data_IF_599738195054
#
_entry.id   IF_599738195054
#
_cell.length_a   1.000
_cell.length_b   1.000
_cell.length_c   1.000
_cell.angle_alpha   90.00
_cell.angle_beta   90.00
_cell.angle_gamma   90.00
#
_symmetry.space_group_name_H-M   'P 1'
#
loop_
_entity.id
_entity.type
_entity.pdbx_description
1 polymer ?
#
# COMPACT_ATOMS: atom_id res chain seq x y z
N UNK A 1 18.69 5.72 36.58
CA UNK A 1 18.66 5.44 34.58
C UNK A 1 17.81 6.96 34.57
N UNK A 2 18.66 7.97 33.38
CA UNK A 2 18.32 9.38 33.17
C UNK A 2 16.49 8.88 32.77
N UNK A 3 16.08 9.81 32.31
CA UNK A 3 14.89 10.00 31.46
C UNK A 3 15.27 9.98 30.41
N UNK A 4 15.43 8.55 29.25
CA UNK A 4 15.65 9.23 27.85
C UNK A 4 14.40 9.79 27.36
N UNK A 5 15.01 11.11 27.04
CA UNK A 5 13.84 11.66 26.27
C UNK A 5 12.71 10.94 25.35
N UNK A 6 12.05 11.09 25.82
CA UNK A 6 10.93 9.81 25.16
C UNK A 6 10.40 10.31 23.57
N UNK A 7 10.57 9.21 22.78
CA UNK A 7 10.14 9.77 21.42
C UNK A 7 8.94 9.75 21.55
N UNK A 8 8.42 11.34 21.15
CA UNK A 8 6.67 11.57 21.57
C UNK A 8 5.73 11.26 20.63
N UNK A 9 6.25 10.39 19.31
CA UNK A 9 5.39 10.36 18.18
C UNK A 9 3.97 9.45 18.94
N UNK A 10 3.02 10.19 18.39
CA UNK A 10 1.79 9.14 19.33
C UNK A 10 0.98 8.34 17.85
N UNK A 11 0.30 7.74 18.09
CA UNK A 11 -0.42 6.51 17.01
C UNK A 11 -1.45 7.70 16.43
N UNK A 12 -2.17 8.35 16.73
CA UNK A 12 -3.12 9.22 16.26
C UNK A 12 -2.34 10.61 15.05
N UNK A 13 -1.44 10.64 15.48
CA UNK A 13 -0.37 11.66 14.68
C UNK A 13 -0.12 10.76 13.47
N UNK A 14 0.43 9.60 13.60
CA UNK A 14 0.62 8.73 12.57
C UNK A 14 -0.41 8.48 11.43
N UNK A 15 -1.48 8.72 12.07
CA UNK A 15 -2.31 8.38 10.88
C UNK A 15 -3.13 9.74 10.48
N UNK A 16 -3.36 10.27 11.17
CA UNK A 16 -3.81 12.00 10.75
C UNK A 16 -2.85 12.54 9.82
N UNK A 17 -1.49 11.96 9.92
CA UNK A 17 -0.38 12.47 8.60
C UNK A 17 -0.35 11.08 7.10
N UNK A 18 -1.04 10.11 7.33
CA UNK A 18 -1.01 9.70 6.14
C UNK A 18 -1.91 10.41 4.90
N UNK A 19 -3.04 10.42 5.97
CA UNK A 19 -4.44 10.93 5.60
C UNK A 19 -4.04 12.58 5.31
N UNK A 20 -3.33 13.69 5.84
CA UNK A 20 -2.70 14.69 4.98
C UNK A 20 -1.90 14.31 3.57
N UNK A 21 -1.12 13.75 3.62
CA UNK A 21 -0.32 13.34 2.46
C UNK A 21 -1.12 13.12 1.50
N UNK A 22 -2.24 11.63 2.05
CA UNK A 22 -3.28 11.23 0.59
C UNK A 22 -3.60 12.71 0.08
N UNK A 23 -4.32 13.00 1.08
CA UNK A 23 -5.64 14.40 0.77
C UNK A 23 -4.59 15.17 0.03
N UNK A 24 -3.54 15.64 0.10
CA UNK A 24 -2.43 16.58 -0.79
C UNK A 24 -1.64 16.04 -2.45
N UNK A 25 -2.18 14.71 -1.95
CA UNK A 25 -1.55 13.90 -3.58
C UNK A 25 -2.79 14.47 -4.17
N UNK A 26 -3.90 13.99 -3.46
CA UNK A 26 -5.38 13.66 -4.74
C UNK A 26 -5.23 15.05 -4.84
N UNK A 27 -5.21 16.34 -4.11
CA UNK A 27 -5.89 17.15 -4.25
C UNK A 27 -5.09 17.96 -5.04
N UNK A 28 -3.51 17.61 -5.12
CA UNK A 28 -2.88 18.16 -6.18
C UNK A 28 -2.95 17.50 -7.74
N UNK A 29 -3.15 16.14 -7.83
CA UNK A 29 -3.51 15.23 -8.90
C UNK A 29 -5.16 15.99 -9.45
N UNK A 30 -5.93 16.38 -8.67
CA UNK A 30 -6.92 16.99 -9.27
C UNK A 30 -6.74 18.14 -9.78
N UNK A 31 -6.74 19.45 -9.20
CA UNK A 31 -6.13 20.16 -9.78
C UNK A 31 -5.22 20.33 -11.02
N UNK A 32 -3.86 19.56 -10.83
CA UNK A 32 -2.92 19.80 -11.80
C UNK A 32 -3.71 18.93 -13.75
N UNK A 33 -4.25 17.64 -13.22
CA UNK A 33 -4.52 16.52 -13.96
C UNK A 33 -5.85 17.32 -14.49
N UNK A 34 -6.98 17.80 -14.03
CA UNK A 34 -8.09 18.00 -14.22
C UNK A 34 -8.49 19.54 -14.76
N UNK A 35 -7.72 20.47 -13.81
CA UNK A 35 -8.11 21.99 -14.33
C UNK A 35 -6.76 22.45 -14.85
N UNK A 36 -6.13 21.65 -15.15
CA UNK A 36 -4.23 22.10 -15.71
C UNK A 36 -3.92 23.54 -14.88
N UNK A 37 -3.62 23.19 -13.63
CA UNK A 37 -3.76 24.58 -12.34
C UNK A 37 -2.26 25.17 -12.93
N UNK A 38 -2.05 26.47 -13.14
CA UNK A 38 -0.58 27.18 -13.56
C UNK A 38 0.04 26.41 -15.02
N UNK A 39 -0.80 25.81 -15.71
CA UNK A 39 -0.22 24.89 -17.10
C UNK A 39 0.68 23.92 -16.87
N UNK A 40 0.55 23.35 -15.36
CA UNK A 40 1.98 22.09 -15.20
C UNK A 40 1.51 21.28 -15.89
N UNK A 41 0.36 20.75 -16.08
CA UNK A 41 -0.12 19.47 -17.09
C UNK A 41 0.45 19.37 -18.30
N UNK A 42 0.13 21.01 -19.32
CA UNK A 42 0.89 21.05 -20.53
C UNK A 42 2.26 21.14 -20.79
N UNK A 43 2.86 21.86 -19.70
CA UNK A 43 4.47 21.65 -19.38
C UNK A 43 4.42 20.35 -19.48
N UNK A 44 4.10 19.26 -18.59
CA UNK A 44 4.52 17.72 -18.77
C UNK A 44 4.22 17.24 -19.98
N UNK A 45 3.15 17.29 -20.93
CA UNK A 45 3.73 16.81 -22.07
C UNK A 45 4.20 17.37 -22.93
N UNK A 46 4.83 18.92 -23.04
CA UNK A 46 5.88 19.23 -23.74
C UNK A 46 7.26 19.05 -23.17
N UNK A 47 7.57 18.74 -22.33
CA UNK A 47 8.70 18.84 -21.55
C UNK A 47 9.31 17.30 -21.26
N UNK A 48 8.81 16.66 -20.88
CA UNK A 48 9.12 15.03 -20.11
C UNK A 48 8.84 13.86 -21.20
N UNK A 49 7.95 14.07 -22.74
CA UNK A 49 8.45 13.28 -23.16
C UNK A 49 7.30 11.92 -22.67
N UNK A 50 6.82 11.85 -21.49
CA UNK A 50 5.75 11.02 -21.24
C UNK A 50 4.75 11.00 -21.83
N UNK A 51 4.40 10.09 -22.31
CA UNK A 51 3.54 9.54 -23.33
C UNK A 51 2.00 9.19 -22.22
N UNK A 52 2.02 9.48 -21.08
CA UNK A 52 1.17 9.82 -19.44
C UNK A 52 1.78 10.91 -18.93
N UNK A 53 0.97 12.20 -19.45
CA UNK A 53 1.37 13.23 -18.79
C UNK A 53 0.31 13.71 -17.44
N UNK A 54 0.24 12.72 -16.77
CA UNK A 54 -0.51 13.00 -15.20
C UNK A 54 0.00 12.85 -14.23
N UNK A 55 -0.12 13.70 -13.36
CA UNK A 55 0.14 13.93 -12.15
C UNK A 55 0.44 12.65 -10.76
N UNK A 56 -1.24 12.41 -11.26
CA UNK A 56 -1.49 10.97 -10.36
C UNK A 56 -0.98 9.51 -10.66
N UNK A 57 -0.41 9.96 -12.13
CA UNK A 57 0.23 8.85 -12.42
C UNK A 57 1.46 8.54 -12.30
N UNK A 58 2.25 9.57 -11.69
CA UNK A 58 3.97 9.95 -11.44
C UNK A 58 3.96 9.48 -9.71
N UNK A 59 2.89 10.55 -9.09
CA UNK A 59 2.47 9.97 -7.52
C UNK A 59 2.30 8.70 -6.95
N UNK A 60 1.74 8.16 -7.83
CA UNK A 60 1.17 6.36 -7.45
C UNK A 60 1.90 5.38 -8.50
N UNK A 61 2.69 5.54 -9.12
CA UNK A 61 2.83 4.82 -9.58
C UNK A 61 4.11 3.78 -8.80
N UNK A 62 4.63 2.63 -9.53
CA UNK A 62 5.78 1.51 -8.70
C UNK A 62 6.60 2.61 -8.64
N UNK A 63 7.54 2.45 -7.49
CA UNK A 63 8.57 3.81 -7.21
C UNK A 63 8.03 4.86 -6.96
N UNK A 64 6.63 5.95 -7.10
CA UNK A 64 6.50 6.65 -6.90
C UNK A 64 6.68 7.14 -5.29
N UNK A 65 6.12 8.16 -4.90
CA UNK A 65 6.18 9.06 -3.53
C UNK A 65 5.24 8.37 -2.54
N UNK A 66 3.73 7.96 -3.39
CA UNK A 66 3.19 7.16 -2.17
C UNK A 66 3.88 5.86 -1.67
N UNK A 67 4.53 4.87 -2.90
CA UNK A 67 4.89 3.42 -2.39
C UNK A 67 6.37 3.83 -2.01
N UNK A 68 7.33 4.98 -1.71
CA UNK A 68 7.89 5.39 -1.46
C UNK A 68 7.38 5.71 0.42
N UNK A 69 6.78 6.10 0.40
CA UNK A 69 6.14 6.64 1.85
C UNK A 69 5.83 5.18 2.22
N UNK A 70 5.07 4.10 1.71
CA UNK A 70 4.30 3.13 2.41
C UNK A 70 5.84 2.28 2.58
N UNK A 71 7.00 1.87 1.81
CA UNK A 71 7.52 1.26 2.84
C UNK A 71 8.53 1.64 3.44
N UNK A 72 8.68 3.61 3.48
CA UNK A 72 9.47 3.87 4.98
C UNK A 72 8.47 3.49 6.18
N UNK A 73 7.02 3.57 6.07
CA UNK A 73 6.16 2.78 7.09
C UNK A 73 6.48 0.92 7.55
N UNK A 74 6.30 0.54 6.55
CA UNK A 74 6.91 -1.00 6.65
C UNK A 74 7.71 -1.24 7.10
N UNK A 75 8.97 -0.56 6.93
CA UNK A 75 10.07 -0.20 7.64
C UNK A 75 10.67 0.08 9.15
N UNK A 76 9.47 0.89 9.19
CA UNK A 76 9.47 1.76 10.91
C UNK A 76 8.22 0.71 11.49
N UNK A 77 7.21 0.19 10.85
CA UNK A 77 6.62 -1.10 11.70
C UNK A 77 7.60 -2.40 12.01
N UNK A 78 8.37 -2.66 10.99
CA UNK A 78 9.36 -3.61 11.49
C UNK A 78 10.27 -3.51 12.14
N UNK A 79 11.28 -2.29 12.64
CA UNK A 79 11.50 -1.46 13.23
C UNK A 79 11.28 -1.68 14.75
N UNK A 80 10.06 -0.79 15.36
CA UNK A 80 8.82 -0.74 16.14
C UNK A 80 8.62 -2.08 16.61
N UNK A 81 8.15 -3.09 15.98
CA UNK A 81 7.87 -4.56 16.16
C UNK A 81 8.87 -5.06 16.88
N UNK A 82 10.39 -5.13 16.20
CA UNK A 82 11.19 -5.98 16.66
C UNK A 82 11.72 -5.31 18.04
N UNK A 83 11.36 -4.02 18.40
CA UNK A 83 11.76 -2.87 19.49
C UNK A 83 10.78 -3.92 20.45
N UNK A 84 9.59 -3.96 20.42
CA UNK A 84 8.74 -4.64 21.26
C UNK A 84 8.72 -5.84 21.24
N UNK A 85 9.08 -6.65 20.61
CA UNK A 85 9.64 -8.14 20.86
C UNK A 85 10.97 -8.13 21.92
N UNK A 86 11.68 -7.20 21.87
CA UNK A 86 12.93 -7.28 22.70
C UNK A 86 12.37 -6.45 23.94
N UNK A 87 11.61 -5.39 24.22
CA UNK A 87 11.41 -5.30 25.49
C UNK A 87 10.41 -6.82 26.40
N UNK A 88 9.55 -7.06 25.74
CA UNK A 88 9.21 -8.43 25.70
C UNK A 88 9.56 -9.93 26.15
N UNK A 89 10.87 -9.58 25.89
CA UNK A 89 11.77 -10.74 26.50
C UNK A 89 12.42 -10.32 27.51
N UNK A 90 12.66 -8.64 27.97
CA UNK A 90 13.05 -8.64 29.19
C UNK A 90 11.70 -8.66 30.24
N UNK A 91 10.67 -8.40 29.81
CA UNK A 91 9.48 -8.53 30.95
C UNK A 91 9.12 -10.16 30.91
N UNK A 92 9.79 -11.22 30.50
CA UNK A 92 9.35 -12.26 30.80
C UNK A 92 7.84 -12.42 30.03
N UNK A 93 7.66 -11.91 28.62
CA UNK A 93 6.24 -11.87 28.04
C UNK A 93 6.36 -12.91 27.13
N UNK A 94 6.45 -14.18 26.63
CA UNK A 94 7.00 -14.79 25.88
C UNK A 94 5.90 -14.84 24.88
N UNK A 95 4.62 -14.73 24.71
CA UNK A 95 3.54 -14.83 23.74
C UNK A 95 3.76 -13.25 22.77
N UNK A 96 4.16 -12.02 24.19
CA UNK A 96 4.50 -10.96 23.34
C UNK A 96 5.46 -11.10 22.51
N UNK A 97 6.64 -11.56 22.51
CA UNK A 97 8.10 -11.80 21.57
C UNK A 97 7.64 -12.78 20.61
N UNK A 98 6.97 -13.30 20.58
CA UNK A 98 6.28 -13.94 19.76
C UNK A 98 5.53 -13.72 18.80
N UNK A 99 4.52 -12.94 19.21
CA UNK A 99 3.57 -12.36 18.67
C UNK A 99 4.39 -10.82 17.78
N UNK A 100 5.07 -10.39 18.25
CA UNK A 100 5.67 -8.91 17.47
C UNK A 100 6.76 -9.55 17.15
N UNK A 101 7.30 -10.43 17.06
CA UNK A 101 8.62 -11.31 16.01
C UNK A 101 7.85 -11.98 14.56
N UNK A 102 6.88 -12.25 14.88
CA UNK A 102 6.16 -12.98 13.82
C UNK A 102 6.16 -11.19 12.66
N UNK A 103 5.55 -10.75 13.45
CA UNK A 103 5.00 -9.28 12.72
C UNK A 103 6.08 -8.38 12.16
N UNK A 104 7.25 -8.80 12.67
CA UNK A 104 8.13 -8.38 12.49
C UNK A 104 8.98 -9.02 11.02
N UNK A 105 8.75 -10.15 11.24
CA UNK A 105 9.22 -10.68 9.75
C UNK A 105 7.73 -10.74 8.59
N UNK A 106 6.83 -10.60 8.69
CA UNK A 106 5.96 -10.45 7.92
C UNK A 106 6.49 -8.67 7.16
N UNK A 107 6.47 -7.97 8.02
CA UNK A 107 7.21 -6.80 7.81
C UNK A 107 8.35 -6.50 6.41
N UNK A 108 9.52 -7.63 6.97
CA UNK A 108 11.06 -7.92 6.26
C UNK A 108 10.18 -8.57 4.66
N UNK A 109 9.08 -9.63 4.57
CA UNK A 109 8.52 -10.28 3.68
C UNK A 109 7.92 -9.15 2.42
N UNK A 110 7.04 -7.96 3.52
CA UNK A 110 6.36 -7.29 2.42
C UNK A 110 7.17 -6.20 2.04
N UNK A 111 8.32 -5.61 2.35
CA UNK A 111 9.12 -4.78 1.91
C UNK A 111 9.88 -5.60 0.60
N UNK A 112 10.41 -7.04 0.93
CA UNK A 112 10.81 -7.87 -0.20
C UNK A 112 9.92 -8.12 -1.22
N UNK A 113 8.80 -8.28 -1.03
CA UNK A 113 7.86 -8.42 -2.16
C UNK A 113 7.63 -6.82 -2.81
N UNK A 114 7.66 -6.15 -2.17
CA UNK A 114 7.29 -4.46 -2.95
C UNK A 114 8.46 -4.37 -3.57
N UNK A 115 9.32 -3.81 -2.57
CA UNK A 115 11.06 -3.01 -3.42
C UNK A 115 11.77 -4.50 -3.95
N UNK A 116 11.75 -5.51 -3.44
CA UNK A 116 12.59 -6.14 -4.11
C UNK A 116 11.56 -7.14 -5.55
N UNK A 117 10.27 -7.04 -5.74
CA UNK A 117 9.71 -7.44 -6.72
C UNK A 117 9.85 -8.92 -6.95
N UNK A 118 9.22 -9.70 -5.72
CA UNK A 118 9.63 -11.21 -5.63
C UNK A 118 8.55 -12.15 -6.08
N UNK A 119 7.58 -11.22 -6.23
CA UNK A 119 6.55 -11.77 -6.80
C UNK A 119 6.36 -11.80 -8.31
N UNK A 120 6.44 -10.68 -8.93
CA UNK A 120 6.59 -10.52 -10.18
C UNK A 120 8.10 -11.38 -10.86
N UNK A 121 9.17 -11.66 -10.56
CA UNK A 121 9.78 -12.70 -10.72
C UNK A 121 9.47 -13.98 -10.67
N UNK A 122 8.75 -14.51 -9.74
CA UNK A 122 7.93 -16.08 -9.51
C UNK A 122 7.24 -15.64 -10.51
N UNK A 123 6.10 -14.85 -10.91
CA UNK A 123 5.24 -15.08 -11.79
C UNK A 123 5.45 -14.88 -13.64
N UNK A 124 6.74 -14.15 -13.71
CA UNK A 124 7.43 -14.49 -15.03
C UNK A 124 7.84 -15.92 -15.06
N UNK A 125 8.53 -16.45 -14.04
CA UNK A 125 9.47 -17.92 -14.31
C UNK A 125 8.53 -19.23 -14.23
N UNK A 126 7.21 -18.52 -13.92
CA UNK A 126 6.11 -19.93 -13.62
C UNK A 126 5.39 -19.95 -15.25
N UNK A 127 5.40 -18.82 -15.82
CA UNK A 127 4.85 -18.36 -17.17
C UNK A 127 5.30 -19.39 -17.75
N UNK A 128 6.87 -19.28 -17.71
CA UNK A 128 7.56 -20.19 -18.73
C UNK A 128 7.15 -21.66 -18.36
N UNK A 129 6.66 -22.26 -17.11
CA UNK A 129 6.62 -23.56 -17.33
C UNK A 129 4.95 -24.01 -17.79
N UNK A 130 4.55 -23.10 -17.58
CA UNK A 130 2.86 -23.84 -17.68
C UNK A 130 2.31 -23.09 -18.80
N UNK A 131 2.81 -22.25 -19.25
CA UNK A 131 2.06 -21.76 -20.82
C UNK A 131 0.50 -21.30 -20.96
N UNK A 132 0.36 -20.81 -19.88
CA UNK A 132 -1.44 -20.45 -19.44
C UNK A 132 -1.08 -19.24 -18.83
N UNK A 133 -1.14 -18.17 -19.39
CA UNK A 133 -0.59 -16.54 -18.60
C UNK A 133 -1.65 -16.42 -17.58
N UNK A 134 -2.54 -15.95 -17.48
CA UNK A 134 -3.31 -15.23 -17.35
C UNK A 134 -4.39 -16.05 -16.11
N UNK A 135 -4.49 -17.48 -16.05
CA UNK A 135 -4.77 -18.04 -14.83
C UNK A 135 -3.42 -18.61 -13.74
N UNK A 136 -2.96 -18.60 -14.78
CA UNK A 136 -1.45 -18.96 -13.95
C UNK A 136 -0.34 -17.63 -12.78
N UNK A 137 -0.79 -16.54 -13.36
CA UNK A 137 -0.75 -15.28 -13.06
C UNK A 137 -1.36 -15.35 -11.72
N UNK A 138 -2.50 -15.11 -11.76
CA UNK A 138 -3.45 -14.83 -10.38
C UNK A 138 -3.57 -16.43 -9.42
N UNK A 139 -3.32 -17.51 -10.03
CA UNK A 139 -2.63 -18.30 -9.15
C UNK A 139 -1.57 -18.42 -8.66
N UNK A 140 -0.62 -17.88 -8.76
CA UNK A 140 0.28 -17.58 -8.20
C UNK A 140 0.80 -16.31 -7.44
N UNK A 141 -0.09 -15.55 -7.85
CA UNK A 141 0.16 -14.37 -7.03
C UNK A 141 -1.09 -14.56 -5.65
N UNK A 142 -2.26 -15.04 -5.75
CA UNK A 142 -3.00 -15.67 -4.61
C UNK A 142 -2.23 -16.26 -3.51
N UNK A 143 -1.40 -16.99 -4.53
CA UNK A 143 -1.09 -18.44 -3.30
C UNK A 143 0.09 -17.59 -2.75
N UNK A 144 1.01 -17.14 -3.37
CA UNK A 144 2.28 -15.99 -2.91
C UNK A 144 1.57 -15.10 -1.69
N UNK A 145 0.68 -14.42 -2.16
CA UNK A 145 -0.06 -13.82 -0.72
C UNK A 145 -0.64 -14.08 0.52
N UNK A 146 -1.57 -15.58 -0.25
CA UNK A 146 -2.02 -16.30 0.88
C UNK A 146 -0.93 -17.35 2.05
N UNK A 147 0.28 -17.46 1.78
CA UNK A 147 1.57 -18.00 2.29
C UNK A 147 1.88 -16.87 3.46
N UNK A 148 2.13 -15.26 2.60
CA UNK A 148 2.34 -14.41 3.38
C UNK A 148 1.42 -14.35 4.73
N UNK A 149 0.00 -14.01 4.61
CA UNK A 149 -1.34 -13.90 5.11
C UNK A 149 -1.35 -14.73 6.50
N UNK A 150 -0.66 -16.40 6.02
CA UNK A 150 -0.58 -16.99 7.14
C UNK A 150 -0.05 -16.69 8.23
N UNK A 151 1.00 -15.95 8.14
CA UNK A 151 1.70 -15.38 9.83
C UNK A 151 0.76 -14.76 10.54
N UNK A 152 0.03 -13.31 10.12
CA UNK A 152 -0.74 -12.49 10.39
C UNK A 152 -1.90 -13.55 11.05
N UNK A 153 -2.82 -14.40 10.35
CA UNK A 153 -3.60 -14.90 11.39
C UNK A 153 -3.20 -16.05 12.09
N UNK A 154 -2.05 -16.50 11.91
CA UNK A 154 -1.39 -17.14 12.36
C UNK A 154 -1.21 -16.78 14.14
N UNK A 155 -0.36 -15.69 14.12
CA UNK A 155 -0.19 -14.28 15.12
C UNK A 155 -1.62 -14.05 16.13
N UNK A 156 -2.14 -13.71 15.14
CA UNK A 156 -3.46 -13.26 15.63
C UNK A 156 -4.52 -14.52 16.29
N UNK A 157 -4.73 -15.57 15.88
CA UNK A 157 -5.38 -16.97 16.38
C UNK A 157 -4.58 -17.32 17.86
N UNK A 158 -3.24 -17.22 17.48
CA UNK A 158 -2.28 -18.32 18.70
C UNK A 158 -2.40 -17.02 19.59
N UNK A 159 -1.70 -16.06 19.44
CA UNK A 159 -1.45 -14.81 20.76
C UNK A 159 -1.96 -13.94 20.55
N UNK A 160 -3.68 -13.98 20.18
CA UNK A 160 -4.66 -12.99 20.63
C UNK A 160 -4.78 -12.35 22.09
N UNK A 161 -4.02 -12.64 22.83
CA UNK A 161 -4.41 -12.21 24.73
C UNK A 161 -3.41 -10.96 23.96
N UNK A 162 -2.34 -10.95 23.34
CA UNK A 162 -1.37 -9.97 23.04
C UNK A 162 -1.69 -8.44 22.57
N UNK A 163 -2.56 -8.88 21.98
CA UNK A 163 -3.56 -7.59 20.79
C UNK A 163 -4.33 -7.17 21.86
N UNK A 164 -5.35 -8.27 22.57
CA UNK A 164 -6.61 -7.61 23.03
C UNK A 164 -6.17 -7.17 24.85
N UNK A 165 -4.91 -6.77 25.38
CA UNK A 165 -4.67 -6.62 26.26
C UNK A 165 -4.88 -4.65 25.96
N UNK A 166 -5.08 -4.15 24.93
CA UNK A 166 -5.20 -3.20 24.36
C UNK A 166 -6.27 -2.92 23.01
N UNK A 167 -7.54 -2.43 23.45
CA UNK A 167 -8.66 -2.50 22.14
C UNK A 167 -8.33 -1.24 21.80
N UNK A 168 -7.10 -0.37 21.41
CA UNK A 168 -7.05 1.04 20.95
C UNK A 168 -6.11 0.15 20.43
N UNK A 169 -4.85 -0.26 20.37
CA UNK A 169 -4.24 -1.11 19.26
C UNK A 169 -4.66 -2.09 18.19
N UNK A 170 -5.34 -3.51 19.17
CA UNK A 170 -6.72 -4.37 18.32
C UNK A 170 -7.56 -3.32 17.22
N UNK A 171 -8.02 -2.25 17.44
CA UNK A 171 -8.80 -1.74 15.97
C UNK A 171 -7.73 -0.90 15.52
N UNK A 172 -6.22 -0.32 15.47
CA UNK A 172 -6.08 0.01 14.74
C UNK A 172 -4.92 -0.74 13.92
N UNK A 173 -4.96 -2.21 14.44
CA UNK A 173 -3.63 -3.02 13.63
C UNK A 173 -4.94 -3.88 13.24
N UNK A 174 -6.91 -3.77 13.50
CA UNK A 174 -7.45 -5.08 12.35
C UNK A 174 -7.51 -3.81 11.38
N UNK A 175 -7.64 -2.18 10.95
CA UNK A 175 -7.53 -1.68 10.12
C UNK A 175 -6.38 -1.19 9.10
N UNK A 176 -5.38 -1.75 10.10
CA UNK A 176 -3.92 -1.96 8.91
C UNK A 176 -3.95 -3.24 8.00
N UNK A 177 -4.18 -4.21 8.93
CA UNK A 177 -4.86 -5.63 7.98
C UNK A 177 -5.72 -5.46 7.10
N UNK A 178 -6.57 -5.09 7.69
CA UNK A 178 -8.38 -4.77 7.02
C UNK A 178 -7.56 -3.97 5.17
N UNK A 179 -7.13 -3.07 5.44
CA UNK A 179 -6.52 -2.20 4.45
C UNK A 179 -5.27 -3.19 3.25
N UNK A 180 -4.60 -3.17 4.10
CA UNK A 180 -3.75 -3.69 3.22
C UNK A 180 -3.94 -5.22 2.77
N UNK A 181 -4.72 -6.03 3.35
CA UNK A 181 -5.28 -7.26 2.48
C UNK A 181 -6.49 -7.21 1.64
N UNK A 182 -7.67 -5.55 1.62
CA UNK A 182 -8.14 -5.57 0.64
C UNK A 182 -6.82 -5.34 -0.38
N UNK A 183 -5.98 -4.43 -0.41
CA UNK A 183 -4.97 -4.02 -1.10
C UNK A 183 -4.64 -5.65 -2.18
N UNK A 184 -3.76 -6.57 -1.11
CA UNK A 184 -3.57 -7.56 -2.00
C UNK A 184 -4.69 -8.60 -2.43
N UNK A 185 -6.10 -8.50 -2.23
CA UNK A 185 -7.25 -8.86 -2.66
C UNK A 185 -7.36 -8.59 -3.53
N UNK A 186 -7.22 -7.43 -3.91
CA UNK A 186 -7.56 -6.60 -5.09
C UNK A 186 -6.44 -7.12 -6.12
N UNK A 187 -4.82 -6.79 -6.19
CA UNK A 187 -3.81 -7.26 -6.85
C UNK A 187 -4.22 -8.86 -7.45
N UNK A 188 -4.50 -9.50 -6.55
CA UNK A 188 -4.16 -11.09 -6.78
C UNK A 188 -5.89 -11.21 -7.71
N UNK A 189 -6.88 -10.74 -8.11
CA UNK A 189 -7.76 -10.76 -8.43
C UNK A 189 -8.10 -9.51 -9.79
N UNK A 190 -6.79 -8.78 -9.62
CA UNK A 190 -7.38 -7.88 -10.75
C UNK A 190 -7.56 -8.50 -12.09
N UNK A 191 -6.71 -9.39 -12.75
CA UNK A 191 -7.18 -10.29 -14.12
C UNK A 191 -8.33 -10.92 -14.31
N UNK A 192 -8.83 -10.94 -13.43
CA UNK A 192 -10.34 -11.89 -13.39
C UNK A 192 -11.50 -10.93 -13.76
N UNK A 193 -12.09 -11.40 -14.59
CA UNK A 193 -13.14 -11.03 -15.49
C UNK A 193 -12.52 -9.56 -15.63
N UNK A 194 -11.53 -8.80 -15.79
CA UNK A 194 -11.27 -7.40 -15.93
C UNK A 194 -11.75 -6.61 -15.05
N UNK A 195 -11.81 -6.61 -13.65
CA UNK A 195 -13.43 -6.09 -13.39
C UNK A 195 -12.37 -4.78 -12.54
N UNK A 196 -10.87 -4.74 -12.79
CA UNK A 196 -9.97 -3.43 -12.44
C UNK A 196 -10.26 -2.12 -14.10
N UNK A 197 -10.37 -2.69 -14.94
CA UNK A 197 -11.12 -2.23 -16.38
C UNK A 197 -12.36 -1.54 -16.04
N UNK A 198 -13.50 -2.42 -14.98
CA UNK A 198 -14.54 -2.21 -15.04
C UNK A 198 -15.02 -0.60 -14.32
N UNK A 199 -13.94 -1.37 -12.76
CA UNK A 199 -14.35 -0.14 -11.91
C UNK A 199 -13.32 0.97 -12.45
N UNK A 200 -12.25 1.31 -12.77
CA UNK A 200 -11.66 2.14 -13.04
C UNK A 200 -12.50 3.07 -14.44
N UNK A 201 -13.42 2.47 -14.94
CA UNK A 201 -14.04 3.03 -16.19
C UNK A 201 -15.20 4.64 -15.45
N UNK A 202 -15.36 4.01 -13.56
CA UNK A 202 -16.13 5.16 -12.98
C UNK A 202 -15.23 6.13 -12.93
N UNK A 203 -14.32 6.07 -12.11
CA UNK A 203 -13.27 7.07 -12.20
C UNK A 203 -12.97 8.16 -13.16
N UNK A 204 -12.75 7.40 -14.76
CA UNK A 204 -12.05 7.82 -15.87
C UNK A 204 -13.24 8.76 -16.07
N UNK A 205 -14.81 7.75 -16.26
CA UNK A 205 -16.52 8.74 -16.53
C UNK A 205 -16.15 10.19 -15.44
N UNK A 206 -16.20 10.16 -14.31
CA UNK A 206 -16.39 10.68 -13.09
C UNK A 206 -15.12 12.18 -13.62
N UNK A 207 -14.07 11.74 -14.17
CA UNK A 207 -13.10 12.51 -14.58
C UNK A 207 -13.22 13.68 -15.61
N UNK A 208 -13.77 12.97 -16.44
CA UNK A 208 -14.52 13.85 -17.90
C UNK A 208 -15.38 14.88 -17.53
N UNK A 209 -16.19 14.48 -16.69
CA UNK A 209 -17.14 15.62 -16.05
C UNK A 209 -16.70 17.00 -15.61
N UNK A 210 -15.37 16.62 -15.20
CA UNK A 210 -14.66 18.12 -14.77
C UNK A 210 -14.05 18.58 -15.71
N UNK A 211 -13.03 17.68 -16.65
CA UNK A 211 -11.84 18.23 -17.40
C UNK A 211 -12.26 17.97 -19.29
N UNK A 212 -13.50 17.83 -19.34
CA UNK A 212 -14.06 17.60 -20.50
C UNK A 212 -13.39 17.11 -21.76
N UNK A 213 -13.11 17.69 -23.36
CA UNK A 213 -12.75 17.17 -24.23
C UNK A 213 -11.28 17.40 -24.58
N UNK A 214 -10.55 18.19 -23.78
CA UNK A 214 -9.25 18.37 -23.63
C UNK A 214 -8.70 17.20 -22.56
N UNK A 215 -9.25 16.76 -21.74
CA UNK A 215 -8.85 15.08 -21.41
C UNK A 215 -9.21 14.18 -21.63
N UNK A 216 -10.09 13.87 -22.27
CA UNK A 216 -10.48 13.01 -23.57
C UNK A 216 -9.70 12.32 -24.35
N UNK A 217 -9.14 13.53 -24.98
CA UNK A 217 -8.56 13.96 -25.67
C UNK A 217 -7.05 13.29 -25.60
N UNK A 218 -6.29 13.55 -23.59
CA UNK A 218 -4.98 13.08 -23.45
C UNK A 218 -5.33 11.94 -22.71
N UNK A 219 -6.54 11.00 -22.20
CA UNK A 219 -6.71 9.72 -22.47
C UNK A 219 -6.39 8.92 -22.99
N UNK A 220 -6.94 9.20 -24.41
CA UNK A 220 -7.23 8.79 -25.89
C UNK A 220 -5.37 8.74 -26.23
N UNK A 221 -5.16 9.26 -26.25
CA UNK A 221 -3.03 9.27 -26.61
C UNK A 221 -2.82 8.63 -25.39
N UNK A 222 -2.69 8.77 -24.40
CA UNK A 222 -2.19 7.43 -23.39
C UNK A 222 -2.35 6.43 -23.56
N UNK A 223 -4.08 5.82 -24.00
CA UNK A 223 -4.02 4.63 -23.95
C UNK A 223 -3.61 3.88 -25.09
N UNK A 224 -3.52 5.13 -26.27
CA UNK A 224 -2.99 4.81 -27.70
C UNK A 224 -1.16 4.11 -27.42
N UNK A 225 -0.88 5.29 -26.49
CA UNK A 225 0.90 4.83 -26.45
C UNK A 225 1.14 3.58 -25.14
N UNK A 226 0.13 3.01 -24.43
CA UNK A 226 0.30 2.32 -23.49
C UNK A 226 -0.31 0.69 -24.54
N UNK A 227 -1.25 0.64 -25.51
CA UNK A 227 -1.91 -0.47 -26.27
C UNK A 227 -0.50 -0.79 -27.13
N UNK A 228 0.25 0.50 -27.35
CA UNK A 228 1.51 -0.32 -28.28
C UNK A 228 2.43 -0.85 -27.83
N UNK A 229 2.38 -0.10 -26.48
CA UNK A 229 3.55 -1.13 -25.39
C UNK A 229 3.22 -2.12 -25.00
N UNK A 230 2.08 -2.65 -25.52
CA UNK A 230 1.78 -3.71 -24.90
C UNK A 230 1.37 -3.62 -23.33
N UNK A 231 0.83 -2.40 -22.34
CA UNK A 231 0.28 -2.06 -21.45
C UNK A 231 -1.36 -1.76 -21.46
N UNK A 232 -1.49 -2.18 -19.96
CA UNK A 232 -3.17 -2.14 -19.74
C UNK A 232 -3.19 -0.30 -20.01
N UNK A 233 -4.70 -0.38 -19.95
CA UNK A 233 -5.49 1.08 -20.14
C UNK A 233 -5.50 1.98 -19.05
N UNK A 234 -5.50 3.33 -19.24
CA UNK A 234 -5.79 4.59 -17.87
C UNK A 234 -6.86 4.04 -16.69
N UNK A 235 -7.79 3.24 -17.47
CA UNK A 235 -8.73 2.58 -16.88
C UNK A 235 -8.59 1.29 -15.66
N UNK A 236 -7.86 0.83 -16.04
CA UNK A 236 -6.69 0.10 -15.20
C UNK A 236 -5.76 0.33 -14.20
N UNK A 237 -5.06 1.49 -14.90
CA UNK A 237 -4.21 2.05 -13.97
C UNK A 237 -4.74 3.36 -12.86
N UNK A 238 -5.90 3.50 -13.45
CA UNK A 238 -6.58 3.98 -11.86
C UNK A 238 -7.08 2.88 -10.41
N UNK A 239 -7.40 2.11 -11.09
CA UNK A 239 -7.27 0.63 -9.83
C UNK A 239 -6.04 0.55 -9.19
N UNK A 240 -5.52 0.00 -10.13
CA UNK A 240 -3.83 -0.56 -9.99
C UNK A 240 -3.32 0.62 -9.16
N UNK A 241 -2.73 1.62 -9.54
CA UNK A 241 -2.33 2.79 -8.83
C UNK A 241 -2.65 3.82 -7.65
N UNK A 242 -3.95 4.51 -8.15
CA UNK A 242 -4.49 5.30 -7.55
C UNK A 242 -5.11 4.52 -6.31
N UNK A 243 -5.92 3.49 -6.41
CA UNK A 243 -6.92 2.96 -5.30
C UNK A 243 -5.79 2.20 -4.69
N UNK A 244 -5.31 0.83 -4.77
CA UNK A 244 -4.01 0.03 -4.23
C UNK A 244 -3.56 0.12 -3.52
N UNK A 245 -2.51 1.49 -4.00
CA UNK A 245 -1.60 2.25 -3.90
C UNK A 245 -1.95 2.92 -2.50
N UNK A 246 -3.03 3.72 -2.34
CA UNK A 246 -3.57 4.52 -1.16
C UNK A 246 -4.05 3.43 -0.46
N UNK A 247 -4.61 1.86 -0.46
CA UNK A 247 -5.01 1.32 0.43
C UNK A 247 -3.53 0.55 1.39
N UNK A 248 -2.62 0.35 0.42
CA UNK A 248 -1.24 -0.41 0.93
C UNK A 248 -0.66 0.68 1.45
N UNK A 249 -0.69 1.99 1.38
CA UNK A 249 -0.03 3.26 2.14
C UNK A 249 -0.71 3.48 3.37
N UNK A 250 -2.02 2.94 3.67
CA UNK A 250 -2.95 3.27 4.46
C UNK A 250 -2.71 1.78 5.23
N UNK A 251 -2.55 1.11 4.92
CA UNK A 251 -2.69 -0.40 5.42
C UNK A 251 -1.05 -0.39 6.12
N UNK A 252 0.20 0.11 5.51
CA UNK A 252 1.48 -0.12 6.26
C UNK A 252 1.55 1.26 7.43
N UNK A 253 0.71 2.58 7.14
CA UNK A 253 1.29 3.00 8.09
C UNK A 253 -0.38 2.79 9.55
N UNK A 254 -1.08 2.61 9.50
CA UNK A 254 -2.05 1.45 10.51
C UNK A 254 -1.41 0.55 10.99
N UNK A 255 -0.75 -0.33 10.62
CA UNK A 255 0.46 -1.15 11.19
C UNK A 255 1.52 -0.60 11.82
N UNK A 256 2.25 0.40 11.56
CA UNK A 256 2.83 0.70 11.80
C UNK A 256 2.33 2.03 13.49
N UNK A 257 1.15 2.73 13.06
CA UNK A 257 0.47 3.32 14.27
C UNK A 257 0.25 2.27 15.15
N UNK A 258 -0.32 0.97 14.96
CA UNK A 258 -0.66 -0.10 15.88
C UNK A 258 0.61 -0.72 16.99
N UNK A 259 1.62 -0.48 16.59
CA UNK A 259 3.06 -0.72 17.11
C UNK A 259 3.38 0.49 18.01
N UNK A 260 3.32 1.81 18.00
CA UNK A 260 3.29 2.60 18.39
C UNK A 260 2.29 2.96 19.72
N UNK A 261 1.23 2.76 19.29
CA UNK A 261 -0.26 2.58 20.11
C UNK A 261 0.54 1.34 21.15
N UNK A 262 0.89 -0.06 20.93
CA UNK A 262 1.18 -0.98 22.00
C UNK A 262 2.31 -0.37 22.56
N UNK A 263 3.30 0.43 22.39
CA UNK A 263 4.24 1.00 23.02
C UNK A 263 3.68 2.39 23.97
N UNK A 264 2.93 2.89 23.73
CA UNK A 264 1.83 3.64 24.84
C UNK A 264 1.02 3.05 25.88
N UNK A 265 0.49 2.42 25.32
CA UNK A 265 -0.09 1.41 26.44
C UNK A 265 1.08 0.52 27.22
N UNK A 266 2.50 0.39 27.14
CA UNK A 266 3.17 -0.72 27.73
C UNK A 266 3.71 0.40 28.52
N UNK A 267 3.74 1.83 28.56
CA UNK A 267 4.44 3.36 29.08
C UNK A 267 3.24 3.43 29.88
N UNK A 268 1.89 3.76 29.80
CA UNK A 268 1.00 4.08 30.73
C UNK A 268 0.72 2.92 32.40
N UNK A 269 1.58 1.61 31.54
CA UNK A 269 0.85 0.85 32.58
C UNK A 269 2.55 0.43 33.00
N UNK A 270 3.12 0.60 32.99
CA UNK A 270 4.70 1.41 34.00
C UNK A 270 4.77 1.88 35.20
#
# INVERSE_FOLDING_TARGET
MGKLNRFKVKSYQIIIFVFIILLAFYISSFLVDLYNFHGIRDWMVDHDGFNIPFLWNYLFSEGGPVEIFQWLFIGLFMMTSSYIAGISVTNDKKSGVKFWFLFAILAVLMIMEDAGNVRHFLTVRGILLFRDEMIYRSITELTYFGLMALIPVYALIRYREVILEDKKTALIMFFGCAFYGLAVAMSGTRDIRFWYQTAGNIIYEWSLEFGGDELLALYENADHFLAEGGYISIRYRFMDFLVEESLELLGAAFLWASSISYLEFLDDNR
#
